data_IF_150396268126
#
_entry.id   IF_150396268126
#
_cell.length_a   1.000
_cell.length_b   1.000
_cell.length_c   1.000
_cell.angle_alpha   90.00
_cell.angle_beta   90.00
_cell.angle_gamma   90.00
#
_symmetry.space_group_name_H-M   'P 1'
#
loop_
_entity.id
_entity.type
_entity.pdbx_description
1 polymer ?
#
# COMPACT_ATOMS: atom_id res chain seq x y z
N UNK A 1 71.75 8.15 -15.93
CA UNK A 1 71.40 6.99 -16.60
C UNK A 1 70.78 6.03 -15.64
N UNK A 2 69.86 5.58 -15.69
CA UNK A 2 68.38 5.37 -16.37
C UNK A 2 67.41 5.11 -15.85
N UNK A 3 66.27 6.35 -16.67
CA UNK A 3 64.70 5.51 -15.77
C UNK A 3 64.26 3.91 -16.38
N UNK A 4 63.27 3.75 -15.20
CA UNK A 4 62.73 2.46 -15.99
C UNK A 4 61.31 2.58 -15.25
N UNK A 5 60.40 3.58 -15.68
CA UNK A 5 58.98 3.71 -15.59
C UNK A 5 58.59 1.96 -16.05
N UNK A 6 58.06 0.88 -14.91
CA UNK A 6 57.42 0.24 -15.18
C UNK A 6 55.78 0.36 -15.09
N UNK A 7 54.92 0.89 -15.86
CA UNK A 7 53.83 1.02 -15.85
C UNK A 7 52.87 -0.24 -15.91
N UNK A 8 52.42 -1.13 -14.40
CA UNK A 8 51.85 -2.07 -14.67
C UNK A 8 50.44 -1.77 -14.95
N UNK A 9 49.55 -1.54 -16.53
CA UNK A 9 48.70 -1.83 -16.22
C UNK A 9 48.04 -2.70 -15.84
N UNK A 10 46.94 -2.79 -15.29
CA UNK A 10 45.96 -3.81 -14.58
C UNK A 10 45.51 -4.00 -16.24
N UNK A 11 44.96 -5.51 -16.55
CA UNK A 11 44.43 -5.66 -17.71
C UNK A 11 43.16 -5.70 -17.42
N UNK A 12 42.29 -4.40 -17.53
CA UNK A 12 40.91 -4.16 -17.76
C UNK A 12 40.19 -5.81 -18.39
N UNK A 13 39.96 -6.50 -17.35
CA UNK A 13 39.08 -7.75 -17.86
C UNK A 13 37.30 -7.51 -17.88
N UNK A 14 37.74 -6.27 -18.96
CA UNK A 14 35.68 -6.38 -19.28
C UNK A 14 35.32 -7.05 -18.71
N UNK A 15 35.66 -8.79 -19.01
CA UNK A 15 34.53 -9.30 -18.77
C UNK A 15 33.99 -9.61 -17.39
N UNK A 16 34.49 -9.28 -16.49
CA UNK A 16 34.92 -9.06 -15.12
C UNK A 16 33.83 -7.81 -14.42
N UNK A 17 33.76 -6.65 -15.57
CA UNK A 17 33.22 -5.40 -15.14
C UNK A 17 31.63 -5.89 -15.07
N UNK A 18 31.43 -6.55 -16.85
CA UNK A 18 30.07 -6.72 -17.06
C UNK A 18 29.40 -7.59 -16.25
N UNK A 19 30.35 -9.23 -15.63
CA UNK A 19 29.57 -9.95 -14.72
C UNK A 19 29.00 -9.33 -13.17
N UNK A 20 30.17 -8.01 -13.06
CA UNK A 20 30.07 -7.35 -11.47
C UNK A 20 29.04 -6.34 -11.45
N UNK A 21 28.43 -6.06 -13.15
CA UNK A 21 27.12 -4.79 -13.14
C UNK A 21 26.03 -5.67 -12.94
N UNK A 22 26.09 -6.98 -13.60
CA UNK A 22 24.84 -7.85 -13.72
C UNK A 22 24.66 -8.21 -12.05
N UNK A 23 25.86 -8.32 -11.35
CA UNK A 23 25.80 -8.63 -10.04
C UNK A 23 24.84 -7.90 -8.98
N UNK A 24 24.74 -6.87 -9.35
CA UNK A 24 24.64 -5.39 -8.64
C UNK A 24 22.86 -5.08 -9.02
N UNK A 25 22.84 -5.08 -10.92
CA UNK A 25 21.84 -4.84 -11.19
C UNK A 25 20.61 -5.85 -11.30
N UNK A 26 20.90 -6.78 -11.02
CA UNK A 26 19.69 -7.78 -11.32
C UNK A 26 19.54 -8.04 -9.98
N UNK A 27 19.73 -7.89 -8.40
CA UNK A 27 18.76 -7.49 -7.20
C UNK A 27 18.40 -6.00 -7.09
N UNK A 28 19.23 -5.09 -7.96
CA UNK A 28 18.08 -3.71 -7.51
C UNK A 28 16.92 -3.72 -8.38
N UNK A 29 17.40 -4.44 -9.57
CA UNK A 29 16.23 -4.79 -10.31
C UNK A 29 14.92 -5.17 -10.13
N UNK A 30 15.24 -6.52 -8.97
CA UNK A 30 14.04 -7.50 -8.77
C UNK A 30 13.73 -6.83 -7.16
N UNK A 31 14.34 -5.40 -6.46
CA UNK A 31 14.17 -5.21 -5.23
C UNK A 31 13.00 -3.74 -6.05
N UNK A 32 13.73 -2.84 -6.83
CA UNK A 32 12.60 -2.20 -7.68
C UNK A 32 10.95 -2.60 -7.79
N UNK A 33 11.31 -4.05 -8.96
CA UNK A 33 10.10 -4.82 -9.30
C UNK A 33 9.23 -4.94 -7.83
N UNK A 34 9.70 -5.64 -6.58
CA UNK A 34 8.96 -5.77 -5.62
C UNK A 34 8.67 -4.46 -4.93
N UNK A 35 8.90 -3.50 -4.84
CA UNK A 35 8.47 -2.24 -4.23
C UNK A 35 7.15 -1.86 -4.90
N UNK A 36 7.53 -1.92 -6.43
CA UNK A 36 6.38 -1.56 -7.08
C UNK A 36 4.86 -2.08 -6.80
N UNK A 37 5.42 -3.61 -6.71
CA UNK A 37 3.89 -4.93 -6.50
C UNK A 37 3.58 -4.56 -5.67
N UNK A 38 4.30 -4.29 -4.21
CA UNK A 38 3.82 -3.82 -3.37
C UNK A 38 3.30 -2.53 -2.81
N UNK A 39 3.52 -1.46 -3.30
CA UNK A 39 2.90 -0.21 -3.58
C UNK A 39 1.41 -0.22 -4.64
N UNK A 40 1.67 -0.65 -5.70
CA UNK A 40 0.12 -1.36 -6.16
C UNK A 40 -0.70 -2.43 -4.97
N UNK A 41 0.00 -3.29 -4.91
CA UNK A 41 -0.97 -4.02 -3.40
C UNK A 41 -1.45 -3.46 -2.44
N UNK A 42 -0.78 -2.38 -2.06
CA UNK A 42 -1.35 -1.32 -0.90
C UNK A 42 -2.36 -0.35 -1.27
N UNK A 43 -1.83 0.15 -2.29
CA UNK A 43 -2.88 1.04 -3.28
C UNK A 43 -4.30 0.36 -3.17
N UNK A 44 -4.66 -0.97 -4.01
CA UNK A 44 -5.48 -1.58 -4.13
C UNK A 44 -6.46 -1.95 -3.03
N UNK A 45 -5.85 -2.67 -1.70
CA UNK A 45 -6.58 -2.37 -0.40
C UNK A 45 -6.77 -0.89 -0.25
N UNK A 46 -6.60 0.18 0.27
CA UNK A 46 -6.73 1.02 -0.05
C UNK A 46 -7.95 1.62 -0.51
N UNK A 47 -8.02 1.51 -1.83
CA UNK A 47 -9.10 1.68 -2.77
C UNK A 47 -10.26 0.61 -2.35
N UNK A 48 -9.96 -0.76 -1.91
CA UNK A 48 -11.42 -1.32 -1.91
C UNK A 48 -11.51 -0.82 -0.31
N UNK A 49 -10.75 -0.29 0.68
CA UNK A 49 -11.27 0.28 1.98
C UNK A 49 -12.01 1.24 2.23
N UNK A 50 -11.44 2.24 1.00
CA UNK A 50 -12.43 3.57 1.00
C UNK A 50 -14.06 3.30 0.13
N UNK A 51 -14.02 2.24 -0.98
CA UNK A 51 -15.15 2.04 -1.69
C UNK A 51 -16.15 1.25 0.01
N UNK A 52 -15.59 0.69 0.29
CA UNK A 52 -16.33 -0.48 1.54
C UNK A 52 -16.81 0.85 2.79
N UNK A 53 -16.28 1.84 2.90
CA UNK A 53 -16.49 2.99 4.13
C UNK A 53 -17.68 3.68 3.35
N UNK A 54 -17.57 4.19 1.98
CA UNK A 54 -18.60 4.37 1.78
C UNK A 54 -20.02 4.18 1.57
N UNK A 55 -19.65 2.79 0.88
CA UNK A 55 -20.99 2.06 1.48
C UNK A 55 -21.17 1.91 2.05
N UNK A 56 -20.35 1.71 3.46
CA UNK A 56 -20.90 1.69 4.61
C UNK A 56 -21.30 2.66 5.20
N UNK A 57 -21.05 4.05 4.92
CA UNK A 57 -21.58 4.82 5.21
C UNK A 57 -22.86 5.30 4.62
N UNK A 58 -23.36 4.95 3.63
CA UNK A 58 -24.77 4.95 2.87
C UNK A 58 -26.03 4.08 3.61
N UNK A 59 -25.34 2.78 4.21
CA UNK A 59 -26.31 2.14 4.70
C UNK A 59 -26.26 2.37 6.24
N UNK A 60 -25.52 3.07 6.60
CA UNK A 60 -25.67 3.56 8.51
C UNK A 60 -26.36 5.12 8.41
N UNK A 61 -26.28 5.38 7.06
CA UNK A 61 -27.19 6.89 6.59
C UNK A 61 -28.21 6.70 6.60
N UNK A 62 -28.66 5.20 6.51
CA UNK A 62 -30.17 4.63 6.26
C UNK A 62 -31.15 4.15 7.60
N UNK A 63 -30.29 4.17 8.83
CA UNK A 63 -30.68 3.38 9.77
C UNK A 63 -30.59 2.35 9.71
N UNK A 64 -30.22 1.64 8.80
CA UNK A 64 -29.86 0.34 9.03
C UNK A 64 -29.05 -0.36 9.89
N UNK A 65 -29.05 -1.42 10.55
CA UNK A 65 -28.53 -1.99 11.66
C UNK A 65 -27.06 -1.74 11.30
N UNK A 66 -26.11 -1.21 12.34
CA UNK A 66 -24.92 -1.08 12.55
C UNK A 66 -23.84 -2.26 12.72
N UNK A 67 -24.92 -3.05 13.01
CA UNK A 67 -23.80 -4.31 12.66
C UNK A 67 -23.69 -4.99 11.03
N UNK A 68 -24.77 -4.62 10.11
CA UNK A 68 -24.95 -4.75 8.79
C UNK A 68 -23.72 -3.83 8.14
N UNK A 69 -23.95 -2.55 8.59
CA UNK A 69 -22.77 -1.79 7.79
C UNK A 69 -21.39 -1.91 8.05
N UNK A 70 -21.06 -2.37 9.70
CA UNK A 70 -19.50 -2.55 9.89
C UNK A 70 -19.13 -4.16 9.29
N UNK A 71 -20.25 -4.96 9.25
CA UNK A 71 -20.26 -6.36 8.26
C UNK A 71 -19.66 -6.12 6.64
N UNK A 72 -20.51 -5.25 6.11
CA UNK A 72 -20.18 -5.01 4.50
C UNK A 72 -18.45 -4.17 4.69
N UNK A 73 -18.01 -3.84 5.63
CA UNK A 73 -16.71 -3.65 5.32
C UNK A 73 -15.89 -4.45 5.29
N UNK A 74 -15.86 -5.30 7.10
CA UNK A 74 -15.18 -6.60 6.91
C UNK A 74 -15.54 -7.69 6.07
N UNK A 75 -16.56 -7.48 5.46
CA UNK A 75 -16.67 -8.82 3.99
C UNK A 75 -15.60 -8.33 2.91
N UNK A 76 -15.49 -6.92 2.37
CA UNK A 76 -14.66 -6.58 1.63
C UNK A 76 -12.95 -6.61 2.13
N UNK A 77 -12.96 -5.88 3.19
CA UNK A 77 -11.30 -5.92 3.91
C UNK A 77 -11.33 -6.72 5.10
N UNK A 78 -10.75 -8.45 5.34
CA UNK A 78 -11.06 -8.84 6.30
C UNK A 78 -10.08 -8.65 6.99
N UNK A 79 -10.08 -8.62 8.68
CA UNK A 79 -9.42 -8.08 9.91
C UNK A 79 -9.59 -6.64 9.59
N UNK A 80 -10.21 -5.70 9.11
CA UNK A 80 -10.18 -4.35 9.02
C UNK A 80 -11.05 -4.20 10.70
N UNK A 81 -10.40 -2.89 11.53
CA UNK A 81 -11.55 -2.40 12.51
C UNK A 81 -12.57 -1.22 11.61
N UNK A 82 -13.83 -1.18 12.34
CA UNK A 82 -14.74 -0.41 11.73
C UNK A 82 -15.21 0.74 13.36
N UNK A 83 -15.41 1.82 12.83
CA UNK A 83 -15.85 2.84 13.76
C UNK A 83 -16.76 3.87 13.13
N UNK A 84 -18.16 4.01 13.66
CA UNK A 84 -19.25 4.30 13.09
C UNK A 84 -19.18 5.55 13.94
N UNK A 85 -19.40 6.96 13.25
CA UNK A 85 -19.82 7.93 14.02
C UNK A 85 -21.06 8.87 13.39
N UNK A 86 -22.32 9.91 14.17
CA UNK A 86 -22.86 10.68 13.55
C UNK A 86 -22.11 11.83 14.00
N UNK A 87 -22.33 12.65 13.06
CA UNK A 87 -21.43 14.43 12.69
C UNK A 87 -22.43 14.99 12.40
N UNK A 88 -23.28 16.00 13.13
CA UNK A 88 -24.36 16.58 12.83
C UNK A 88 -25.62 15.89 12.05
N UNK A 89 -25.56 15.89 10.84
CA UNK A 89 -26.64 15.53 9.96
C UNK A 89 -26.12 14.52 8.65
N UNK A 90 -24.15 13.59 9.31
CA UNK A 90 -24.31 12.96 8.52
C UNK A 90 -23.75 11.96 9.52
N UNK A 91 -23.73 10.58 8.76
CA UNK A 91 -23.09 9.43 9.29
C UNK A 91 -21.91 9.17 8.53
N UNK A 92 -20.92 8.93 9.71
CA UNK A 92 -19.51 8.49 9.31
C UNK A 92 -19.08 7.36 9.78
N UNK A 93 -17.85 6.56 9.00
CA UNK A 93 -17.94 5.38 8.71
C UNK A 93 -16.24 5.70 8.45
N UNK A 94 -15.46 4.79 9.92
CA UNK A 94 -13.99 5.35 9.56
C UNK A 94 -13.70 3.82 9.33
N UNK A 95 -12.56 2.92 8.89
CA UNK A 95 -12.13 1.60 8.90
C UNK A 95 -10.49 1.66 8.92
N UNK A 96 -10.30 1.08 9.54
CA UNK A 96 -8.56 0.84 9.70
C UNK A 96 -8.25 -0.44 9.54
N UNK A 97 -6.89 -0.85 8.75
CA UNK A 97 -6.27 -2.17 8.62
C UNK A 97 -4.61 -2.18 8.37
N UNK A 98 -3.68 -3.24 9.11
CA UNK A 98 -2.60 -3.07 9.41
C UNK A 98 -2.17 -3.46 7.96
N UNK A 99 -1.50 -3.11 7.12
CA UNK A 99 -0.71 -3.77 5.52
C UNK A 99 0.40 -5.02 6.04
N UNK A 100 0.35 -6.08 7.05
CA UNK A 100 1.14 -6.86 6.73
C UNK A 100 1.99 -7.54 5.67
N UNK A 101 3.12 -7.48 5.23
CA UNK A 101 4.24 -7.87 6.39
C UNK A 101 4.83 -6.18 6.82
N UNK A 102 4.19 -5.07 6.57
CA UNK A 102 4.70 -3.54 6.31
C UNK A 102 4.26 -3.50 7.31
N UNK A 103 4.96 -2.51 8.93
CA UNK A 103 3.95 -1.76 9.67
C UNK A 103 3.68 -0.68 9.22
N UNK A 104 2.61 -0.66 8.59
CA UNK A 104 1.60 1.01 7.97
C UNK A 104 0.57 0.30 8.64
N UNK A 105 -0.45 1.21 8.40
CA UNK A 105 -1.95 1.20 8.48
C UNK A 105 -2.41 1.90 7.59
N UNK A 106 -3.00 1.15 6.86
CA UNK A 106 -4.31 1.34 6.08
C UNK A 106 -5.09 2.54 6.91
N UNK A 107 -5.63 3.53 6.50
CA UNK A 107 -6.93 4.15 7.16
C UNK A 107 -8.01 4.42 5.97
N UNK A 108 -9.44 4.58 6.30
CA UNK A 108 -10.13 5.25 5.20
C UNK A 108 -11.57 5.97 6.47
N UNK A 109 -12.37 6.74 5.44
CA UNK A 109 -13.42 7.41 5.92
C UNK A 109 -14.33 7.67 4.81
N UNK A 110 -15.63 7.44 5.27
CA UNK A 110 -16.86 8.16 4.46
C UNK A 110 -17.44 8.54 5.42
N UNK A 111 -18.68 9.43 5.02
CA UNK A 111 -19.54 10.17 5.44
C UNK A 111 -20.70 9.93 4.77
N UNK A 112 -21.78 9.95 4.79
CA UNK A 112 -23.40 9.98 4.04
C UNK A 112 -24.47 11.13 4.98
N UNK A 113 -25.05 11.81 4.08
CA UNK A 113 -26.25 12.34 5.15
C UNK A 113 -27.24 11.40 5.68
N UNK A 114 -27.90 11.56 7.12
CA UNK A 114 -28.32 10.73 7.63
C UNK A 114 -29.94 11.12 7.04
N UNK A 115 -30.94 10.43 6.67
CA UNK A 115 -32.29 10.71 6.31
C UNK A 115 -32.12 10.95 4.64
N UNK A 116 -31.30 10.60 3.74
CA UNK A 116 -31.86 11.04 2.52
C UNK A 116 -32.62 10.48 1.85
N UNK A 117 -34.11 10.80 1.42
CA UNK A 117 -34.93 10.81 0.65
C UNK A 117 -34.41 11.18 -0.53
#
# INVERSE_FOLDING_TARGET
MRRGVLGGGFPTDDRGAVAAEFAVALPALVLVIALGVGALSAGSRQVRLQDAVADAARLAAREEDPGRAAGSVTSAVPGASVEITARGDLVCVRAAIDAAPLPITLRAEGCALAGGL
#
